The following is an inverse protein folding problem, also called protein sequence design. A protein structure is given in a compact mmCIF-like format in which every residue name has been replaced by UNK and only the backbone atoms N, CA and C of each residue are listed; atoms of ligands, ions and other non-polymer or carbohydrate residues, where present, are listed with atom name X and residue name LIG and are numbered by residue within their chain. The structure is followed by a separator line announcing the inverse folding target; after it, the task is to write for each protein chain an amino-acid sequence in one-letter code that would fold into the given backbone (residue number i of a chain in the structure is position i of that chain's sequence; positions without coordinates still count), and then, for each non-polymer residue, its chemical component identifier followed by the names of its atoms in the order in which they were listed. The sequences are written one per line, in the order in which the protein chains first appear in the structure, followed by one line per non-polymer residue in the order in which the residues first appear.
data_IF_182419527372
#
_entry.id   IF_182419527372
#
_cell.length_a   1.000
_cell.length_b   1.000
_cell.length_c   1.000
_cell.angle_alpha   90.00
_cell.angle_beta   90.00
_cell.angle_gamma   90.00
#
_symmetry.space_group_name_H-M   'P 1'
#
loop_
_entity.id
_entity.type
_entity.pdbx_description
1 polymer ?
#
# COMPACT_ATOMS: atom_id res chain seq x y z
N UNK A 1 -3.85 -1.34 5.12
CA UNK A 1 -4.72 -2.47 4.53
C UNK A 1 -5.72 -1.57 5.38
N UNK A 2 -6.10 -1.56 6.64
CA UNK A 2 -7.69 -0.56 6.85
C UNK A 2 -7.66 0.61 6.16
N UNK A 3 -6.64 1.48 6.03
CA UNK A 3 -6.40 2.83 5.39
C UNK A 3 -6.62 2.75 3.63
N UNK A 4 -6.49 1.73 3.19
CA UNK A 4 -6.88 1.24 1.52
C UNK A 4 -8.37 1.02 1.55
N UNK A 5 -8.92 -0.37 2.17
CA UNK A 5 -9.94 -0.37 2.64
C UNK A 5 -11.28 0.38 2.69
N UNK A 6 -10.62 1.06 3.48
CA UNK A 6 -11.53 2.50 3.99
C UNK A 6 -11.36 3.54 3.19
N UNK A 7 -10.71 3.57 1.66
CA UNK A 7 -10.84 4.49 0.89
C UNK A 7 -12.19 5.25 -0.17
N UNK A 8 -12.06 6.16 0.05
CA UNK A 8 -13.79 6.13 -0.77
C UNK A 8 -13.69 7.26 -2.17
N UNK A 9 -14.46 7.19 -2.93
CA UNK A 9 -14.39 8.42 -4.00
C UNK A 9 -13.86 9.46 -3.72
N UNK A 10 -14.88 10.11 -2.85
CA UNK A 10 -14.39 11.72 -2.05
C UNK A 10 -12.77 12.08 -1.71
N UNK A 11 -12.15 10.98 -1.14
CA UNK A 11 -11.02 10.81 -1.00
C UNK A 11 -9.61 10.71 -1.96
N UNK A 12 -10.14 10.93 -3.29
CA UNK A 12 -9.36 10.79 -4.26
C UNK A 12 -9.22 12.16 -5.47
N UNK A 13 -8.25 12.89 -5.03
CA UNK A 13 -8.30 14.30 -6.27
C UNK A 13 -7.49 13.48 -7.29
N UNK A 14 -8.79 13.70 -8.66
CA UNK A 14 -8.02 13.51 -9.79
C UNK A 14 -6.99 14.58 -10.35
N UNK A 15 -7.50 15.56 -9.89
CA UNK A 15 -7.04 17.10 -10.24
C UNK A 15 -5.66 16.91 -10.08
N UNK A 16 -5.39 17.46 -8.69
CA UNK A 16 -4.12 17.29 -8.00
C UNK A 16 -2.92 16.34 -7.95
N UNK A 17 -3.88 15.52 -8.10
CA UNK A 17 -3.40 14.04 -8.59
C UNK A 17 -3.03 13.57 -6.84
N UNK A 18 -3.61 13.79 -5.62
CA UNK A 18 -3.61 13.35 -3.86
C UNK A 18 -4.28 12.43 -3.78
N UNK A 19 -4.12 11.76 -2.95
CA UNK A 19 -5.18 10.59 -2.17
C UNK A 19 -5.01 11.14 -0.61
N UNK A 20 -6.30 11.48 -0.03
CA UNK A 20 -6.41 11.92 1.56
C UNK A 20 -6.75 10.54 2.46
N UNK A 21 -6.11 10.14 2.95
CA UNK A 21 -6.10 9.10 3.74
C UNK A 21 -6.43 9.75 5.13
N UNK A 22 -7.84 10.22 5.13
CA UNK A 22 -8.41 10.23 6.69
C UNK A 22 -9.35 9.63 6.76
N UNK A 23 -9.22 8.33 6.59
CA UNK A 23 -9.77 6.59 6.76
C UNK A 23 -9.13 5.79 7.24
N UNK A 24 -9.99 4.70 7.94
CA UNK A 24 -9.62 3.32 8.15
C UNK A 24 -10.79 2.19 8.38
N UNK A 25 -10.80 1.39 7.43
CA UNK A 25 -11.48 0.34 7.66
C UNK A 25 -11.12 -0.54 8.87
N UNK A 26 -11.61 -0.73 9.91
CA UNK A 26 -11.33 -2.10 10.96
C UNK A 26 -12.69 -3.11 11.03
N UNK A 27 -12.58 -4.45 11.15
CA UNK A 27 -13.01 -5.19 11.91
C UNK A 27 -13.53 -5.32 13.53
N UNK A 28 -15.11 -4.96 13.49
CA UNK A 28 -15.35 -5.19 15.40
C UNK A 28 -16.45 -6.36 15.14
N UNK A 29 -15.94 -7.36 16.34
CA UNK A 29 -17.45 -8.50 16.70
C UNK A 29 -18.39 -7.50 16.73
N UNK A 30 -18.93 -8.14 15.89
CA UNK A 30 -20.65 -8.03 16.32
C UNK A 30 -21.55 -8.22 17.56
N UNK A 31 -22.63 -8.29 18.12
CA UNK A 31 -23.25 -8.58 19.24
C UNK A 31 -23.84 -10.39 18.78
N UNK A 32 -23.85 -10.52 17.96
CA UNK A 32 -24.75 -11.78 17.01
C UNK A 32 -23.73 -12.56 16.35
N UNK A 33 -21.99 -12.43 16.56
CA UNK A 33 -20.91 -13.12 15.91
C UNK A 33 -20.80 -12.93 14.55
N UNK A 34 -21.68 -12.04 13.94
CA UNK A 34 -21.24 -11.26 12.79
C UNK A 34 -20.51 -9.88 13.06
N UNK A 35 -19.20 -9.91 12.24
CA UNK A 35 -18.04 -9.39 12.17
C UNK A 35 -18.41 -8.01 11.08
N UNK A 36 -18.89 -6.99 12.15
CA UNK A 36 -18.63 -5.86 11.17
C UNK A 36 -18.15 -4.71 11.01
N UNK A 37 -17.83 -4.15 9.46
CA UNK A 37 -17.10 -2.98 9.15
C UNK A 37 -17.69 -2.05 10.17
N UNK A 38 -16.24 -1.09 10.38
CA UNK A 38 -16.80 0.06 11.03
C UNK A 38 -15.41 1.05 10.66
N UNK A 39 -15.89 2.10 9.95
CA UNK A 39 -15.10 2.97 9.42
C UNK A 39 -14.62 4.20 10.67
N UNK A 40 -13.09 4.19 10.70
CA UNK A 40 -12.32 5.11 11.96
C UNK A 40 -11.83 5.88 11.42
N UNK A 41 -11.38 7.12 12.12
CA UNK A 41 -9.93 7.61 12.07
C UNK A 41 -9.24 7.19 11.99
N UNK A 42 -7.54 7.12 11.44
CA UNK A 42 -6.64 6.38 11.52
C UNK A 42 -6.26 6.97 13.25
N UNK A 43 -5.42 5.59 13.60
CA UNK A 43 -5.19 5.12 15.33
C UNK A 43 -4.29 6.44 15.50
N UNK A 44 -3.80 7.51 14.55
CA UNK A 44 -2.89 8.42 15.32
C UNK A 44 -2.86 9.75 13.97
N UNK A 45 -2.81 10.84 14.54
CA UNK A 45 -2.77 11.87 13.54
C UNK A 45 -1.79 11.74 12.72
N UNK A 46 -0.52 11.31 12.65
CA UNK A 46 -0.04 10.81 11.43
C UNK A 46 -0.41 9.89 10.30
N UNK A 47 -1.39 8.98 10.96
CA UNK A 47 -1.86 8.35 9.77
C UNK A 47 -2.64 9.14 8.68
N UNK A 48 -3.38 10.70 9.35
CA UNK A 48 -3.71 11.64 8.75
C UNK A 48 -2.84 11.89 7.26
N UNK A 49 -3.54 12.07 6.47
CA UNK A 49 -1.53 12.22 5.20
C UNK A 49 -2.37 12.09 3.71
N UNK A 50 -1.36 13.03 3.21
CA UNK A 50 -2.00 13.04 1.53
C UNK A 50 -1.01 12.57 1.19
N UNK A 51 -1.24 11.64 0.01
CA UNK A 51 -0.41 11.08 -0.80
C UNK A 51 -0.45 11.45 -2.14
N UNK A 52 0.58 11.97 -2.66
CA UNK A 52 0.54 12.18 -4.39
C UNK A 52 0.74 10.50 -4.96
N UNK A 53 -0.29 10.53 -6.18
CA UNK A 53 0.14 9.63 -6.99
C UNK A 53 1.08 9.66 -7.93
N UNK A 54 1.41 8.39 -7.83
CA UNK A 54 2.55 8.10 -9.52
C UNK A 54 1.57 7.92 -10.46
N UNK A 55 1.65 7.43 -11.76
CA UNK A 55 1.24 7.48 -12.88
C UNK A 55 0.42 6.06 -12.97
N UNK A 56 1.10 4.79 -12.46
CA UNK A 56 0.23 3.78 -12.69
C UNK A 56 -0.34 3.75 -11.41
N UNK A 57 -0.90 4.70 -10.27
CA UNK A 57 -2.07 4.49 -9.35
C UNK A 57 -2.52 5.72 -9.66
N UNK A 58 -2.28 6.61 -10.52
CA UNK A 58 -3.74 7.43 -10.94
C UNK A 58 -4.57 6.20 -12.45
N UNK A 59 -3.45 5.95 -12.92
CA UNK A 59 -4.43 4.77 -14.37
C UNK A 59 -5.11 3.71 -13.57
N UNK A 60 -4.58 3.17 -12.48
CA UNK A 60 -5.44 2.40 -11.68
C UNK A 60 -6.48 2.17 -11.19
N UNK A 61 -6.43 3.82 -10.56
CA UNK A 61 -7.65 4.85 -10.02
C UNK A 61 -8.48 4.91 -11.06
N UNK A 62 -8.15 5.30 -12.26
CA UNK A 62 -9.20 6.14 -13.21
C UNK A 62 -9.70 4.91 -13.98
N UNK A 63 -9.00 3.71 -13.96
CA UNK A 63 -9.51 2.33 -14.87
C UNK A 63 -10.45 1.99 -13.97
N UNK A 64 -10.16 1.60 -12.48
CA UNK A 64 -11.83 1.00 -11.77
C UNK A 64 -13.02 2.58 -11.34
N UNK A 65 -12.59 3.43 -11.59
CA UNK A 65 -13.96 4.45 -11.89
C UNK A 65 -14.52 4.21 -12.78
N UNK A 66 -14.33 4.08 -13.82
CA UNK A 66 -15.07 3.82 -15.15
C UNK A 66 -15.21 2.58 -14.88
N UNK A 67 -15.36 1.69 -14.56
CA UNK A 67 -16.06 0.29 -14.46
C UNK A 67 -16.80 0.30 -13.54
N UNK A 68 -16.65 0.96 -12.41
CA UNK A 68 -17.62 1.36 -11.20
C UNK A 68 -18.94 2.32 -12.06
N UNK A 69 -18.46 3.50 -12.69
CA UNK A 69 -19.59 4.03 -13.57
C UNK A 69 -20.17 3.23 -14.20
N UNK A 70 -19.66 2.04 -15.18
CA UNK A 70 -19.95 1.50 -16.45
C UNK A 70 -21.18 0.72 -15.76
N UNK A 71 -20.54 -0.08 -14.71
CA UNK A 71 -21.42 -1.07 -13.73
C UNK A 71 -22.71 -0.61 -12.70
N UNK A 72 -22.51 0.94 -12.71
CA UNK A 72 -22.83 1.11 -11.14
C UNK A 72 -22.32 1.35 -10.09
N UNK A 73 -22.34 2.74 -9.21
CA UNK A 73 -21.49 2.50 -8.23
C UNK A 73 -22.13 1.76 -6.94
N UNK A 74 -21.10 0.93 -6.68
CA UNK A 74 -21.95 0.27 -5.15
C UNK A 74 -21.88 1.02 -3.88
N UNK A 75 -23.16 1.07 -3.59
CA UNK A 75 -22.98 1.97 -2.59
C UNK A 75 -23.99 1.21 -1.02
N UNK A 76 -22.62 0.73 -0.34
CA UNK A 76 -22.53 0.42 0.97
C UNK A 76 -22.47 1.61 2.04
N UNK A 77 -23.26 1.48 2.63
CA UNK A 77 -23.57 2.16 3.95
C UNK A 77 -23.25 2.05 5.07
N UNK A 78 -21.27 2.10 5.20
CA UNK A 78 -20.87 1.48 6.50
C UNK A 78 -20.47 3.23 7.80
N UNK A 79 -20.85 3.29 8.88
CA UNK A 79 -20.85 4.14 9.54
C UNK A 79 -21.12 5.60 9.11
N UNK A 80 -21.98 5.53 8.71
CA UNK A 80 -22.84 7.02 7.41
C UNK A 80 -22.51 6.93 6.49
N UNK A 81 -20.98 6.52 6.01
CA UNK A 81 -20.32 7.14 4.56
C UNK A 81 -20.70 6.12 3.66
N UNK A 82 -20.37 6.16 2.61
CA UNK A 82 -20.68 5.94 1.35
C UNK A 82 -19.34 6.36 0.14
N UNK A 83 -19.73 5.75 -0.64
CA UNK A 83 -18.73 5.88 -2.24
C UNK A 83 -17.53 4.91 -1.82
N UNK A 84 -17.06 3.99 -1.42
CA UNK A 84 -15.94 2.97 -0.88
C UNK A 84 -15.56 2.61 -2.11
N UNK A 85 -14.39 2.54 -2.64
CA UNK A 85 -13.47 2.40 -4.13
C UNK A 85 -13.80 0.46 -4.04
N UNK A 86 -12.74 0.23 -2.64
CA UNK A 86 -12.94 -1.62 -2.45
C UNK A 86 -14.06 -2.17 -1.90
N UNK A 87 -14.72 -2.53 -3.01
CA UNK A 87 -16.08 -3.53 -2.54
C UNK A 87 -16.12 -4.48 -3.61
N UNK A 88 -16.89 -5.63 -3.03
CA UNK A 88 -17.70 -6.97 -4.13
C UNK A 88 -18.94 -6.47 -4.76
N UNK A 89 -19.29 -7.46 -5.57
CA UNK A 89 -20.53 -7.27 -5.83
C UNK A 89 -21.80 -7.35 -5.43
N UNK A 90 -21.67 -7.64 -4.07
CA UNK A 90 -22.85 -7.49 -2.79
C UNK A 90 -22.76 -6.04 -2.20
N UNK A 91 -21.91 -5.26 -2.89
CA UNK A 91 -21.69 -4.49 -1.89
C UNK A 91 -21.24 -4.40 -0.55
N UNK A 92 -20.48 -4.68 -0.48
CA UNK A 92 -19.71 -5.12 0.76
C UNK A 92 -18.00 -5.06 0.61
N UNK A 93 -17.33 -4.07 1.83
CA UNK A 93 -16.02 -4.01 1.70
C UNK A 93 -14.98 -5.28 1.50
N UNK A 94 -14.50 -5.32 1.01
CA UNK A 94 -13.15 -6.88 0.24
C UNK A 94 -12.94 -6.71 1.92
N UNK A 95 -12.38 -8.23 2.31
CA UNK A 95 -12.07 -8.49 3.51
C UNK A 95 -10.35 -8.83 2.96
N UNK A 96 -9.28 -8.35 4.06
CA UNK A 96 -8.00 -8.57 4.09
C UNK A 96 -7.81 -9.99 3.71
N UNK A 97 -8.56 -11.20 3.99
CA UNK A 97 -8.26 -12.33 3.88
C UNK A 97 -8.53 -12.79 2.43
N UNK A 98 -9.96 -12.29 1.98
CA UNK A 98 -9.91 -12.33 0.45
C UNK A 98 -8.63 -11.58 -0.43
N UNK A 99 -8.23 -10.30 0.21
CA UNK A 99 -6.98 -10.09 -0.62
C UNK A 99 -5.98 -10.79 -0.31
N UNK A 100 -5.90 -11.59 0.89
CA UNK A 100 -4.21 -12.26 1.04
C UNK A 100 -4.67 -13.54 0.23
N UNK A 101 -6.05 -14.28 0.17
CA UNK A 101 -6.42 -15.20 -0.69
C UNK A 101 -6.15 -15.15 -2.33
N UNK A 102 -6.09 -14.07 -2.68
CA UNK A 102 -6.08 -13.89 -3.97
C UNK A 102 -4.53 -13.58 -4.32
N UNK A 103 -3.83 -12.99 -3.20
CA UNK A 103 -2.20 -12.51 -3.22
C UNK A 103 -1.86 -14.41 -3.34
N UNK A 104 -2.33 -15.34 -2.35
CA UNK A 104 -1.77 -16.66 -2.26
C UNK A 104 -2.09 -17.29 -3.62
N UNK A 105 -3.11 -16.89 -4.34
CA UNK A 105 -3.51 -17.55 -5.47
C UNK A 105 -2.68 -17.18 -7.03
N UNK A 106 -2.04 -15.97 -6.95
CA UNK A 106 -1.82 -15.35 -8.04
C UNK A 106 -0.19 -16.14 -7.67
N UNK A 107 0.25 -15.59 -6.51
CA UNK A 107 1.45 -16.33 -6.05
C UNK A 107 1.78 -17.97 -6.47
N UNK A 108 1.08 -18.74 -6.34
CA UNK A 108 0.95 -20.26 -6.87
C UNK A 108 0.96 -20.30 -8.22
N UNK A 109 -0.43 -19.43 -8.87
CA UNK A 109 -0.08 -19.67 -10.45
C UNK A 109 1.29 -19.23 -11.12
N UNK A 110 2.13 -18.27 -10.67
CA UNK A 110 3.25 -17.37 -10.68
C UNK A 110 4.63 -18.82 -10.71
N UNK A 111 4.27 -19.17 -9.42
CA UNK A 111 5.09 -20.26 -9.12
C UNK A 111 4.88 -21.40 -9.80
N UNK A 112 3.84 -22.00 -10.19
CA UNK A 112 3.70 -23.01 -11.20
C UNK A 112 4.13 -22.48 -12.76
N UNK A 113 4.05 -21.33 -13.17
CA UNK A 113 4.13 -20.79 -14.56
C UNK A 113 6.20 -20.87 -14.62
N UNK A 114 6.81 -20.50 -14.05
CA UNK A 114 7.69 -20.73 -13.49
C UNK A 114 8.55 -21.82 -13.19
N UNK A 115 7.88 -22.77 -12.55
CA UNK A 115 8.05 -24.56 -12.53
C UNK A 115 8.59 -24.75 -13.96
N UNK A 116 7.32 -24.88 -14.92
CA UNK A 116 7.46 -24.94 -16.11
C UNK A 116 8.25 -24.46 -16.77
N UNK A 117 9.10 -23.40 -16.81
CA UNK A 117 9.97 -22.20 -17.46
C UNK A 117 11.10 -23.02 -17.52
N UNK A 118 11.39 -23.08 -15.69
CA UNK A 118 12.72 -23.23 -15.42
C UNK A 118 13.19 -24.52 -15.99
N UNK A 119 11.99 -25.25 -15.73
CA UNK A 119 12.06 -26.85 -16.63
C UNK A 119 12.62 -27.02 -18.33
N UNK A 120 12.03 -26.09 -18.56
CA UNK A 120 12.41 -25.57 -20.21
C UNK A 120 13.73 -25.46 -20.40
N UNK A 121 14.08 -24.39 -20.06
CA UNK A 121 15.11 -23.82 -19.61
C UNK A 121 16.42 -24.24 -19.32
N UNK A 122 15.95 -25.81 -18.04
CA UNK A 122 17.08 -26.54 -17.74
C UNK A 122 17.64 -25.75 -16.61
N UNK A 123 17.30 -24.98 -16.33
CA UNK A 123 17.52 -24.15 -14.80
C UNK A 123 16.68 -24.43 -13.59
N UNK A 124 17.63 -23.84 -12.39
CA UNK A 124 16.53 -24.24 -10.97
C UNK A 124 15.34 -23.05 -11.32
N UNK A 125 14.21 -23.33 -10.40
CA UNK A 125 12.83 -22.28 -10.68
C UNK A 125 12.98 -21.21 -9.42
N UNK A 126 12.67 -20.30 -10.04
CA UNK A 126 12.96 -18.56 -8.41
C UNK A 126 11.15 -18.47 -7.88
N UNK A 127 11.02 -18.81 -6.96
CA UNK A 127 10.00 -19.41 -6.57
C UNK A 127 9.63 -18.10 -5.60
N UNK A 128 8.65 -17.43 -5.79
CA UNK A 128 7.94 -16.68 -5.16
C UNK A 128 7.83 -17.33 -3.64
N UNK A 129 8.35 -16.53 -2.23
CA UNK A 129 7.26 -17.19 -1.46
C UNK A 129 6.78 -16.80 -0.82
N UNK A 130 5.69 -17.47 -0.06
CA UNK A 130 3.76 -16.76 0.69
C UNK A 130 4.60 -15.66 1.40
N UNK A 131 3.33 -14.34 0.97
CA UNK A 131 3.60 -13.43 1.72
C UNK A 131 2.48 -12.63 1.76
N UNK A 132 1.85 -11.66 3.13
CA UNK A 132 0.85 -11.16 2.97
C UNK A 132 0.74 -9.81 2.06
N UNK A 133 -0.77 -9.03 1.88
CA UNK A 133 -0.69 -7.56 1.73
C UNK A 133 0.49 -6.83 2.01
N UNK A 134 0.84 -7.10 3.45
CA UNK A 134 1.49 -5.99 4.33
C UNK A 134 3.04 -5.66 3.82
N UNK A 135 3.27 -6.86 2.98
CA UNK A 135 5.01 -6.93 2.24
C UNK A 135 5.18 -5.43 1.31
N UNK A 136 3.99 -5.24 0.47
CA UNK A 136 3.45 -4.26 -0.39
C UNK A 136 4.27 -3.19 0.56
N UNK A 137 3.34 -2.60 1.63
CA UNK A 137 4.12 -1.71 1.90
C UNK A 137 5.49 -1.74 2.41
N UNK A 138 5.96 -2.20 2.75
CA UNK A 138 7.16 -2.86 3.20
C UNK A 138 8.54 -2.38 2.14
N UNK A 139 7.89 -3.18 1.29
CA UNK A 139 8.84 -3.38 -0.11
C UNK A 139 9.07 -1.38 -0.75
N UNK A 140 7.41 -0.85 -0.62
CA UNK A 140 7.02 0.39 -0.89
C UNK A 140 8.40 1.56 0.01
N UNK A 141 8.51 0.87 1.33
CA UNK A 141 9.12 1.50 2.19
C UNK A 141 10.64 1.59 2.10
N UNK A 142 10.78 0.53 1.88
CA UNK A 142 12.42 0.15 1.14
C UNK A 142 12.58 0.36 -0.19
N UNK A 143 12.30 0.35 -0.83
CA UNK A 143 12.32 1.31 -2.45
C UNK A 143 12.35 2.76 -2.29
N UNK A 144 11.52 3.47 -1.41
CA UNK A 144 11.15 4.66 -1.24
C UNK A 144 12.73 5.04 -0.12
N UNK A 145 12.55 4.81 0.97
CA UNK A 145 14.33 4.75 1.46
C UNK A 145 15.22 4.48 0.53
N UNK A 146 15.71 4.21 -0.19
CA UNK A 146 16.54 3.87 -1.61
C UNK A 146 17.06 5.16 -1.86
N UNK A 147 15.58 5.78 -2.46
CA UNK A 147 15.33 6.74 -3.40
C UNK A 147 15.71 7.84 -2.45
N UNK A 148 14.78 8.18 -1.43
CA UNK A 148 14.56 9.81 -0.68
C UNK A 148 15.66 9.27 1.08
N UNK A 149 15.72 10.45 1.56
CA UNK A 149 17.20 10.41 2.20
C UNK A 149 16.67 11.23 3.34
N UNK A 150 15.57 12.00 3.29
CA UNK A 150 14.90 12.90 4.36
C UNK A 150 14.00 11.91 4.74
N UNK A 151 14.27 11.97 5.93
CA UNK A 151 13.11 10.84 6.84
C UNK A 151 12.55 11.53 7.46
N UNK A 152 11.88 13.00 7.53
CA UNK A 152 10.68 13.42 7.69
C UNK A 152 9.75 13.43 6.91
N UNK A 153 9.69 13.28 4.93
CA UNK A 153 9.41 12.75 3.94
C UNK A 153 9.17 11.49 4.00
N UNK A 154 10.04 10.78 4.17
CA UNK A 154 9.27 9.19 4.39
C UNK A 154 8.64 8.94 5.21
N UNK A 155 8.41 9.42 6.59
CA UNK A 155 7.65 9.70 7.63
C UNK A 155 6.11 10.28 7.45
N UNK A 156 6.18 11.15 6.72
CA UNK A 156 4.91 11.64 6.67
C UNK A 156 4.26 11.00 5.44
N UNK A 157 5.10 10.30 4.18
CA UNK A 157 4.02 9.26 3.45
C UNK A 157 4.25 7.92 3.82
N UNK A 158 4.64 8.12 5.12
CA UNK A 158 4.33 6.11 5.43
C UNK A 158 3.46 6.33 6.43
N UNK A 159 3.31 7.32 7.26
CA UNK A 159 2.44 7.92 8.55
C UNK A 159 2.63 7.17 9.40
N UNK A 160 3.96 7.19 9.62
CA UNK A 160 4.19 6.85 11.21
C UNK A 160 4.44 7.55 12.30
N UNK A 161 3.73 7.19 13.03
CA UNK A 161 3.81 7.85 14.35
C UNK A 161 5.28 7.60 14.99
N UNK A 162 5.56 7.08 14.98
CA UNK A 162 7.10 6.54 15.44
C UNK A 162 8.06 6.48 14.31
N UNK A 163 9.32 7.30 14.77
CA UNK A 163 9.99 7.42 13.24
C UNK A 163 10.78 6.38 13.58
N UNK A 164 11.06 5.42 14.55
CA UNK A 164 12.14 4.66 15.31
C UNK A 164 11.83 3.03 14.07
N UNK A 165 10.53 2.90 13.82
CA UNK A 165 9.82 2.06 12.69
C UNK A 165 10.65 2.37 11.80
N UNK A 166 10.72 3.89 10.77
CA UNK A 166 11.06 3.94 9.84
C UNK A 166 12.64 3.91 10.39
N UNK A 167 13.30 4.11 11.16
CA UNK A 167 15.10 3.88 10.99
C UNK A 167 15.21 2.61 11.36
N UNK A 168 14.52 1.86 11.94
CA UNK A 168 14.92 0.42 12.02
C UNK A 168 14.83 -0.40 10.60
N UNK A 169 14.28 0.39 9.66
CA UNK A 169 14.36 0.35 8.08
C UNK A 169 15.45 0.55 7.42
N UNK A 170 15.85 1.63 7.94
CA UNK A 170 17.00 2.60 7.09
C UNK A 170 18.03 2.00 8.02
N UNK A 171 18.51 1.80 9.07
CA UNK A 171 19.58 1.04 9.61
C UNK A 171 19.99 -0.10 8.93
N UNK A 172 18.95 -0.82 8.13
CA UNK A 172 19.32 -2.35 7.65
C UNK A 172 19.90 -1.87 6.20
N UNK A 173 19.97 -0.38 5.74
CA UNK A 173 20.56 -0.16 4.65
C UNK A 173 22.54 -0.02 5.06
N UNK A 174 22.52 -0.37 4.43
CA UNK A 174 24.33 -1.12 4.33
C UNK A 174 24.75 -0.32 4.41
N UNK A 175 26.44 -0.39 5.02
CA UNK A 175 27.27 0.29 5.06
C UNK A 175 27.89 1.23 3.68
N UNK A 176 27.13 0.64 2.67
CA UNK A 176 27.32 1.17 1.62
C UNK A 176 26.96 2.64 1.46
N UNK A 177 25.94 2.38 1.68
CA UNK A 177 25.42 3.98 1.79
C UNK A 177 25.80 4.96 2.68
N UNK A 178 26.22 4.51 3.66
CA UNK A 178 27.06 5.34 4.76
C UNK A 178 28.75 5.57 4.18
N UNK A 179 29.27 5.07 3.22
CA UNK A 179 30.22 5.79 2.15
C UNK A 179 29.81 6.63 0.97
N UNK A 180 28.52 6.19 0.03
CA UNK A 180 27.59 7.61 -0.89
C UNK A 180 27.45 8.35 -0.25
N UNK A 181 26.87 8.77 0.99
CA UNK A 181 26.59 9.87 1.83
C UNK A 181 28.28 10.61 1.83
N UNK A 182 29.26 10.17 2.32
CA UNK A 182 30.41 11.20 2.38
C UNK A 182 31.45 11.02 1.48
N UNK A 183 30.80 10.28 0.45
CA UNK A 183 31.60 10.66 -0.73
C UNK A 183 31.06 11.95 -1.51
N UNK A 184 29.26 11.82 -1.55
CA UNK A 184 28.78 12.99 -1.90
C UNK A 184 29.33 14.24 -0.90
N UNK A 185 29.01 14.15 0.08
CA UNK A 185 29.31 14.81 0.97
C UNK A 185 30.97 15.81 0.69
N UNK A 186 31.22 15.13 0.07
CA UNK A 186 33.22 15.03 0.16
C UNK A 186 33.17 15.76 -0.85
N UNK A 187 32.18 15.60 -2.24
CA UNK A 187 32.35 16.23 -3.36
C UNK A 187 31.75 17.75 -3.54
N UNK A 188 30.64 18.05 -2.57
CA UNK A 188 30.25 19.10 -2.01
C UNK A 188 30.48 20.16 -1.11
N UNK A 189 31.89 19.70 -0.73
CA UNK A 189 32.72 20.15 0.41
C UNK A 189 33.71 20.93 -0.28
N UNK A 190 34.18 20.76 -1.31
CA UNK A 190 35.18 21.20 -2.87
C UNK A 190 34.79 22.42 -2.94
N UNK A 191 34.06 23.55 -2.51
CA UNK A 191 33.82 24.72 -2.42
C UNK A 191 34.37 25.75 -1.61
N UNK A 192 35.89 25.32 -1.40
CA UNK A 192 37.03 26.38 -1.16
C UNK A 192 38.45 26.09 -1.45
#
# INVERSE_FOLDING_TARGET
MGEALGLRWDDVDFENRIIHITNAAKYRPGTDDKVQWMITEPKTKAGIRDIPMIDQVYDALKAEYKVQQERGFPTPTISGMTGFIFVNEEGRLRSPEAINRAIDTITRWCNKEEEQKAQEENREPIIIPHFSCHVFRHTFCTRFCENETNIKVIQEIMGHANISITMDIYAKTTEEKKKQVLDELSKNMKIF
#
